data_IF_331104310233
#
_entry.id   IF_331104310233
#
_cell.length_a   1.000
_cell.length_b   1.000
_cell.length_c   1.000
_cell.angle_alpha   90.00
_cell.angle_beta   90.00
_cell.angle_gamma   90.00
#
_symmetry.space_group_name_H-M   'P 1'
#
loop_
_entity.id
_entity.type
_entity.pdbx_description
1 polymer ?
#
# COMPACT_ATOMS: atom_id res chain seq x y z
N UNK A 1 21.57 -3.63 5.20
CA UNK A 1 19.54 -4.13 5.25
C UNK A 1 18.45 -4.00 6.19
N UNK A 2 18.46 -2.63 5.69
CA UNK A 2 17.36 -2.07 7.28
C UNK A 2 15.81 -2.93 6.68
N UNK A 3 16.08 -4.04 7.67
CA UNK A 3 14.61 -4.97 8.04
C UNK A 3 13.96 -4.60 9.00
N UNK A 4 13.16 -3.08 8.49
CA UNK A 4 12.20 -2.13 9.46
C UNK A 4 11.21 -2.86 9.61
N UNK A 5 10.58 -3.59 10.97
CA UNK A 5 9.68 -4.42 11.28
C UNK A 5 8.51 -3.11 10.86
N UNK A 6 8.34 -2.40 10.54
CA UNK A 6 7.28 -1.61 9.75
C UNK A 6 6.72 -2.15 9.01
N UNK A 7 7.43 -3.02 8.08
CA UNK A 7 6.98 -3.87 6.97
C UNK A 7 6.11 -5.48 7.21
N UNK A 8 5.99 -5.77 8.40
CA UNK A 8 5.37 -6.80 8.73
C UNK A 8 3.89 -6.86 8.90
N UNK A 9 3.55 -5.64 9.60
CA UNK A 9 1.99 -5.09 10.03
C UNK A 9 1.21 -4.83 8.54
N UNK A 10 2.44 -4.25 7.69
CA UNK A 10 1.01 -3.62 6.61
C UNK A 10 1.48 -4.98 5.52
N UNK A 11 2.18 -5.34 5.33
CA UNK A 11 2.09 -6.28 4.39
C UNK A 11 1.30 -7.24 4.39
N UNK A 12 1.19 -7.72 6.26
CA UNK A 12 0.08 -8.41 6.48
C UNK A 12 -1.27 -8.45 6.33
N UNK A 13 -1.80 -6.87 6.58
CA UNK A 13 -2.65 -6.23 5.81
C UNK A 13 -2.86 -6.09 4.58
N UNK A 14 -1.93 -6.24 3.54
CA UNK A 14 -2.30 -5.85 2.25
C UNK A 14 -2.51 -7.62 1.95
N UNK A 15 -1.60 -8.51 2.35
CA UNK A 15 -2.15 -9.90 2.14
C UNK A 15 -3.34 -10.18 2.74
N UNK A 16 -3.92 -9.85 3.50
CA UNK A 16 -5.81 -10.38 3.83
C UNK A 16 -6.56 -9.10 2.82
N UNK A 17 -5.91 -7.99 2.50
CA UNK A 17 -6.94 -7.05 2.06
C UNK A 17 -7.13 -7.97 0.21
N UNK A 18 -6.35 -8.61 -0.23
CA UNK A 18 -5.96 -9.64 -1.35
C UNK A 18 -6.63 -10.41 -0.82
N UNK A 19 -6.31 -11.26 -0.56
CA UNK A 19 -7.26 -12.60 0.45
C UNK A 19 -8.93 -12.37 0.42
N UNK A 20 -9.22 -11.07 0.30
CA UNK A 20 -10.96 -10.39 0.84
C UNK A 20 -11.22 -10.22 -0.65
N UNK A 21 -12.37 -11.55 -0.41
CA UNK A 21 -13.06 -11.42 -1.53
C UNK A 21 -13.93 -10.07 -1.74
N UNK A 22 -14.27 -9.35 -0.67
CA UNK A 22 -15.45 -8.33 -0.81
C UNK A 22 -14.20 -6.66 -1.03
N UNK A 23 -13.30 -6.91 -0.67
CA UNK A 23 -12.06 -5.72 -1.07
C UNK A 23 -12.20 -5.47 -2.72
N UNK A 24 -12.11 -3.94 -2.93
CA UNK A 24 -11.97 -3.37 -4.64
C UNK A 24 -11.16 -3.65 -4.58
N UNK A 25 -11.47 -3.96 -6.52
CA UNK A 25 -9.87 -4.15 -7.19
C UNK A 25 -8.96 -2.87 -6.97
N UNK A 26 -8.79 -1.91 -6.70
CA UNK A 26 -7.91 -0.67 -5.81
C UNK A 26 -7.29 -1.31 -5.49
N UNK A 27 -8.01 -1.54 -4.14
CA UNK A 27 -7.60 -1.74 -2.56
C UNK A 27 -6.96 -3.02 -2.87
N UNK A 28 -6.67 -4.00 -3.78
CA UNK A 28 -5.76 -5.22 -4.32
C UNK A 28 -4.56 -4.71 -4.74
N UNK A 29 -5.02 -3.88 -5.89
CA UNK A 29 -3.93 -3.28 -6.58
C UNK A 29 -2.70 -2.44 -5.89
N UNK A 30 -3.32 -2.15 -4.30
CA UNK A 30 -2.52 -0.91 -3.35
C UNK A 30 -1.94 -2.10 -2.40
N UNK A 31 -2.60 -3.25 -1.91
CA UNK A 31 -2.02 -3.75 -1.23
C UNK A 31 -0.58 -4.66 -1.88
N UNK A 32 -1.13 -5.20 -3.67
CA UNK A 32 0.09 -6.01 -4.00
C UNK A 32 1.29 -5.02 -4.11
N UNK A 33 0.91 -3.38 -4.41
CA UNK A 33 1.83 -2.43 -4.42
C UNK A 33 3.08 -2.09 -3.37
N UNK A 34 2.08 -2.53 -2.00
CA UNK A 34 2.81 -2.40 -1.15
C UNK A 34 3.91 -3.53 -0.48
N UNK A 35 3.29 -4.63 -0.67
CA UNK A 35 3.97 -5.71 -1.13
C UNK A 35 5.04 -6.15 -2.06
N UNK A 36 4.64 -5.82 -3.10
CA UNK A 36 6.02 -5.14 -4.38
C UNK A 36 7.11 -4.36 -3.23
N UNK A 37 6.62 -3.36 -2.74
CA UNK A 37 7.70 -2.41 -2.53
C UNK A 37 8.79 -2.52 -1.31
N UNK A 38 7.38 -3.38 -0.37
CA UNK A 38 8.49 -3.80 0.62
C UNK A 38 9.43 -4.78 0.69
N UNK A 39 9.49 -5.82 -0.84
CA UNK A 39 10.47 -6.70 -0.71
C UNK A 39 11.32 -6.66 -2.03
N UNK A 40 11.57 -5.28 -2.48
CA UNK A 40 12.17 -4.55 -3.94
C UNK A 40 12.30 -2.83 -3.16
N UNK A 41 13.32 -2.21 -4.13
CA UNK A 41 14.03 -0.86 -4.20
C UNK A 41 12.88 -0.47 -5.42
N UNK A 42 11.93 -1.30 -6.01
CA UNK A 42 10.59 -1.06 -6.98
C UNK A 42 9.95 0.32 -6.23
N UNK A 43 10.20 1.57 -7.28
CA UNK A 43 9.13 2.84 -7.22
C UNK A 43 7.70 2.38 -7.63
N UNK A 44 6.85 3.03 -6.75
CA UNK A 44 5.44 2.60 -7.38
C UNK A 44 5.44 3.46 -8.57
N UNK A 45 4.37 3.20 -9.51
CA UNK A 45 3.87 3.84 -10.39
C UNK A 45 3.19 4.87 -10.11
N UNK A 46 3.47 6.40 -11.14
CA UNK A 46 2.54 7.56 -11.04
C UNK A 46 0.89 7.37 -10.21
N UNK A 47 0.49 6.38 -11.42
CA UNK A 47 -0.91 5.73 -11.50
C UNK A 47 -1.41 4.59 -10.19
N UNK A 48 -0.49 4.34 -9.31
CA UNK A 48 -0.96 3.57 -8.00
C UNK A 48 -0.35 4.47 -6.90
N UNK A 49 -0.08 6.01 -7.06
CA UNK A 49 0.14 7.21 -5.99
C UNK A 49 -0.44 7.96 -6.11
N UNK A 50 -1.43 8.08 -7.54
CA UNK A 50 -2.80 8.74 -7.89
C UNK A 50 -3.93 7.81 -6.77
N UNK A 51 -3.81 6.31 -7.04
CA UNK A 51 -4.74 6.06 -6.41
C UNK A 51 -4.57 5.93 -4.96
N UNK A 52 -3.45 5.99 -4.69
CA UNK A 52 -3.37 5.58 -3.16
C UNK A 52 -3.46 7.46 -2.23
N UNK A 53 -3.90 7.89 -2.96
CA UNK A 53 -4.22 9.42 -2.55
C UNK A 53 -5.51 9.79 -2.66
N UNK A 54 -6.16 9.56 -3.59
CA UNK A 54 -7.19 8.98 -3.75
C UNK A 54 -8.12 8.00 -2.65
N UNK A 55 -7.60 6.65 -1.95
CA UNK A 55 -8.20 6.28 -0.87
C UNK A 55 -7.91 6.63 -0.01
N UNK A 56 -7.09 7.99 0.18
CA UNK A 56 -6.54 8.37 1.38
C UNK A 56 -7.65 9.83 1.79
N UNK A 57 -7.66 10.11 0.65
CA UNK A 57 -8.52 10.98 -0.08
C UNK A 57 -10.42 10.63 0.64
N UNK A 58 -10.59 9.49 0.37
CA UNK A 58 -11.84 9.07 0.92
C UNK A 58 -12.40 8.54 1.88
N UNK A 59 -13.75 8.88 2.13
CA UNK A 59 -14.07 8.11 2.96
C UNK A 59 -14.79 6.92 2.99
N UNK A 60 -14.88 6.22 2.33
CA UNK A 60 -15.45 4.98 2.02
C UNK A 60 -14.03 3.63 1.97
N UNK A 61 -12.92 4.21 2.33
CA UNK A 61 -11.83 3.18 2.90
C UNK A 61 -11.98 3.10 4.05
N UNK A 62 -11.26 2.05 4.96
CA UNK A 62 -11.29 1.69 6.42
C UNK A 62 -9.63 2.40 6.35
N UNK A 63 -9.70 3.21 7.69
CA UNK A 63 -8.10 3.42 8.18
C UNK A 63 -6.88 2.34 7.66
N UNK A 64 -7.40 1.08 8.19
CA UNK A 64 -6.66 0.34 7.37
C UNK A 64 -5.74 0.43 6.08
N UNK A 65 -6.59 0.42 4.91
CA UNK A 65 -6.64 1.18 3.56
C UNK A 65 -5.85 2.24 3.38
N UNK A 66 -6.10 2.83 3.89
CA UNK A 66 -5.47 4.25 4.16
C UNK A 66 -3.88 4.42 4.64
N UNK A 67 -3.87 3.83 5.45
CA UNK A 67 -2.54 3.30 5.69
C UNK A 67 -1.83 2.76 4.96
N UNK A 68 -2.41 1.61 4.21
CA UNK A 68 -1.94 0.95 3.03
C UNK A 68 -1.65 2.14 2.09
N UNK A 69 -2.05 2.99 1.53
CA UNK A 69 -2.31 4.12 0.71
C UNK A 69 -0.84 5.00 1.17
N UNK A 70 -1.35 5.58 2.37
CA UNK A 70 0.02 6.11 2.94
C UNK A 70 1.64 5.88 2.94
N UNK A 71 1.48 4.20 3.34
CA UNK A 71 2.26 3.28 3.19
C UNK A 71 3.63 3.84 1.81
N UNK A 72 2.18 3.03 0.87
CA UNK A 72 2.74 3.59 -0.78
C UNK A 72 3.46 4.79 -1.38
N UNK A 73 2.61 5.74 -0.94
CA UNK A 73 3.21 6.75 -1.08
C UNK A 73 4.53 7.22 -0.26
N UNK A 74 4.53 6.89 1.19
CA UNK A 74 6.06 7.33 2.01
C UNK A 74 6.88 6.24 1.25
N UNK A 75 6.57 5.11 0.36
CA UNK A 75 7.22 4.42 -0.04
C UNK A 75 7.91 4.54 -1.47
N UNK A 76 7.27 4.92 -2.51
CA UNK A 76 7.12 5.81 -3.64
C UNK A 76 8.37 7.07 -3.64
N UNK A 77 8.03 8.08 -2.67
CA UNK A 77 8.77 8.80 -1.99
C UNK A 77 10.16 8.78 -1.32
N UNK A 78 10.25 7.60 -0.34
CA UNK A 78 11.15 7.14 0.23
C UNK A 78 12.81 6.95 -0.18
N UNK A 79 13.42 7.90 -0.38
CA UNK A 79 14.65 7.99 -0.52
C UNK A 79 15.31 8.72 -1.74
N UNK A 80 15.85 10.13 -1.76
CA UNK A 80 16.98 10.42 -1.93
C UNK A 80 17.49 10.72 -0.08
#
# INVERSE_FOLDING_TARGET
MNKKQSSDGLSKIASETLKNANASDISKSLAGSVLSQSHTNNQTSGNMESVASKVLQSNKYSELTKSLAASVLSQSNGKK
#
